data_IF_122275530171
#
_entry.id   IF_122275530171
#
_cell.length_a   1.000
_cell.length_b   1.000
_cell.length_c   1.000
_cell.angle_alpha   90.00
_cell.angle_beta   90.00
_cell.angle_gamma   90.00
#
_symmetry.space_group_name_H-M   'P 1'
#
loop_
_entity.id
_entity.type
_entity.pdbx_description
1 polymer ?
2 water ?
#
# COMPACT_ATOMS: atom_id res chain seq x y z
N UNK A 1 26.16 3.08 -8.91
CA UNK A 1 25.43 4.14 -8.21
C UNK A 1 24.05 4.44 -8.82
N UNK A 2 23.07 3.53 -8.67
CA UNK A 2 21.87 3.54 -9.50
C UNK A 2 20.73 4.31 -8.82
N UNK A 3 19.93 4.99 -9.64
CA UNK A 3 19.03 6.06 -9.21
C UNK A 3 17.57 5.61 -9.33
N UNK A 4 16.78 5.87 -8.29
CA UNK A 4 15.39 5.42 -8.22
C UNK A 4 14.49 6.63 -7.99
N UNK A 5 13.43 6.75 -8.79
CA UNK A 5 12.40 7.75 -8.58
C UNK A 5 11.24 7.13 -7.81
N UNK A 6 10.80 7.81 -6.75
CA UNK A 6 9.70 7.35 -5.93
C UNK A 6 8.67 8.47 -5.85
N UNK A 7 7.48 8.23 -6.34
CA UNK A 7 6.43 9.22 -6.28
C UNK A 7 5.67 9.12 -4.96
N UNK A 8 5.19 10.27 -4.48
CA UNK A 8 4.45 10.32 -3.23
C UNK A 8 5.30 9.89 -2.05
N UNK A 9 6.51 10.46 -1.96
CA UNK A 9 7.54 9.95 -1.07
C UNK A 9 7.25 10.16 0.42
N UNK A 10 6.27 10.99 0.77
CA UNK A 10 5.88 11.13 2.17
C UNK A 10 4.75 10.20 2.58
N UNK A 11 4.18 9.42 1.66
CA UNK A 11 3.14 8.47 2.01
C UNK A 11 3.63 7.41 3.00
N UNK A 12 2.68 6.62 3.48
CA UNK A 12 2.92 5.64 4.55
C UNK A 12 3.86 4.52 4.10
N UNK A 13 3.47 3.78 3.06
CA UNK A 13 4.37 2.79 2.50
C UNK A 13 5.64 3.46 1.99
N UNK A 14 5.49 4.65 1.37
CA UNK A 14 6.60 5.22 0.60
C UNK A 14 7.78 5.56 1.49
N UNK A 15 7.53 6.26 2.60
CA UNK A 15 8.61 6.57 3.54
C UNK A 15 9.41 5.33 3.89
N UNK A 16 8.72 4.20 4.05
CA UNK A 16 9.43 2.96 4.37
C UNK A 16 10.28 2.50 3.19
N UNK A 17 9.75 2.57 1.98
CA UNK A 17 10.53 2.27 0.80
C UNK A 17 11.78 3.17 0.75
N UNK A 18 11.58 4.45 0.99
CA UNK A 18 12.69 5.40 0.93
C UNK A 18 13.78 5.02 1.92
N UNK A 19 13.39 4.78 3.17
CA UNK A 19 14.34 4.36 4.20
C UNK A 19 15.11 3.11 3.78
N UNK A 20 14.38 2.10 3.27
CA UNK A 20 15.08 0.89 2.86
C UNK A 20 15.94 1.13 1.62
N UNK A 21 15.46 1.92 0.66
CA UNK A 21 16.28 2.26 -0.50
C UNK A 21 17.56 2.97 -0.07
N UNK A 22 17.47 3.96 0.83
CA UNK A 22 18.68 4.69 1.25
C UNK A 22 19.70 3.74 1.87
N UNK A 23 19.24 2.77 2.65
CA UNK A 23 20.14 1.85 3.33
C UNK A 23 20.79 0.84 2.38
N UNK A 24 20.34 0.74 1.14
CA UNK A 24 21.04 -0.03 0.11
C UNK A 24 21.82 0.87 -0.84
N UNK A 25 22.13 2.10 -0.42
CA UNK A 25 22.96 3.03 -1.16
C UNK A 25 22.45 3.27 -2.59
N UNK A 26 21.14 3.31 -2.77
CA UNK A 26 20.59 3.87 -4.01
C UNK A 26 20.53 5.39 -3.90
N UNK A 27 20.54 6.05 -5.06
CA UNK A 27 20.24 7.47 -5.09
C UNK A 27 18.74 7.61 -5.32
N UNK A 28 18.06 8.26 -4.38
CA UNK A 28 16.61 8.35 -4.38
C UNK A 28 16.20 9.76 -4.74
N UNK A 29 15.27 9.86 -5.69
CA UNK A 29 14.61 11.11 -6.00
C UNK A 29 13.14 10.90 -5.69
N UNK A 30 12.66 11.53 -4.64
CA UNK A 30 11.28 11.42 -4.30
C UNK A 30 10.50 12.54 -4.93
N UNK A 31 9.25 12.27 -5.27
CA UNK A 31 8.37 13.35 -5.69
C UNK A 31 7.42 13.63 -4.54
N UNK A 32 7.14 14.90 -4.33
CA UNK A 32 6.31 15.37 -3.25
C UNK A 32 5.45 16.48 -3.82
N UNK A 33 4.41 16.84 -3.08
CA UNK A 33 3.42 17.79 -3.59
C UNK A 33 3.74 19.24 -3.29
N UNK A 34 4.69 19.52 -2.38
CA UNK A 34 5.08 20.89 -2.06
C UNK A 34 6.50 20.92 -1.50
N UNK A 35 7.06 22.14 -1.42
CA UNK A 35 8.37 22.32 -0.79
C UNK A 35 8.33 21.92 0.69
N UNK A 36 7.25 22.27 1.39
CA UNK A 36 7.12 21.87 2.79
C UNK A 36 7.25 20.35 2.92
N UNK A 37 6.44 19.61 2.14
CA UNK A 37 6.53 18.15 2.18
C UNK A 37 7.94 17.67 1.92
N UNK A 38 8.64 18.28 0.96
CA UNK A 38 9.96 17.82 0.58
C UNK A 38 11.03 18.19 1.59
N UNK A 39 11.05 19.45 2.03
CA UNK A 39 11.95 19.84 3.11
C UNK A 39 11.75 18.94 4.32
N UNK A 40 10.50 18.64 4.64
CA UNK A 40 10.20 17.77 5.77
C UNK A 40 10.84 16.41 5.59
N UNK A 41 10.68 15.82 4.41
CA UNK A 41 11.23 14.50 4.17
C UNK A 41 12.74 14.51 4.31
N UNK A 42 13.41 15.51 3.73
CA UNK A 42 14.86 15.49 3.84
C UNK A 42 15.32 15.67 5.28
N UNK A 43 14.53 16.37 6.11
CA UNK A 43 14.94 16.57 7.50
C UNK A 43 14.77 15.30 8.34
N UNK A 44 13.65 14.58 8.17
CA UNK A 44 13.49 13.30 8.84
C UNK A 44 14.72 12.41 8.67
N UNK A 45 15.28 12.37 7.47
CA UNK A 45 16.44 11.54 7.19
C UNK A 45 17.75 12.29 7.41
N UNK A 46 17.69 13.52 7.89
CA UNK A 46 18.88 14.32 8.18
C UNK A 46 19.69 14.61 6.93
N UNK A 47 19.00 14.93 5.83
CA UNK A 47 19.58 15.41 4.59
C UNK A 47 20.80 14.57 4.14
N UNK A 48 20.63 13.28 3.90
CA UNK A 48 21.73 12.51 3.35
C UNK A 48 22.05 12.95 1.92
N UNK A 49 23.27 12.60 1.49
CA UNK A 49 23.73 12.86 0.13
C UNK A 49 22.86 12.16 -0.90
N UNK A 50 22.40 10.94 -0.58
CA UNK A 50 21.69 10.08 -1.52
C UNK A 50 20.23 10.45 -1.71
N UNK A 51 19.75 11.56 -1.16
CA UNK A 51 18.32 11.83 -1.11
C UNK A 51 18.04 13.21 -1.63
N UNK A 52 17.03 13.33 -2.49
CA UNK A 52 16.60 14.62 -3.02
C UNK A 52 15.19 14.46 -3.52
N UNK A 53 14.55 15.59 -3.83
CA UNK A 53 13.14 15.58 -4.20
C UNK A 53 12.85 16.54 -5.34
N UNK A 54 11.77 16.24 -6.06
CA UNK A 54 11.18 17.14 -7.05
C UNK A 54 9.70 17.28 -6.75
N UNK A 55 9.12 18.41 -7.17
CA UNK A 55 7.73 18.71 -6.84
C UNK A 55 6.82 18.34 -8.00
N UNK A 56 5.79 17.55 -7.70
CA UNK A 56 4.72 17.21 -8.63
C UNK A 56 3.39 17.38 -7.90
N UNK A 57 2.71 18.51 -8.16
CA UNK A 57 1.59 18.94 -7.31
C UNK A 57 0.35 18.07 -7.50
N UNK A 58 0.00 17.70 -8.74
CA UNK A 58 -1.08 16.74 -8.98
C UNK A 58 -0.52 15.60 -9.82
N UNK A 59 -0.44 14.41 -9.22
CA UNK A 59 0.30 13.34 -9.88
C UNK A 59 -0.54 12.61 -10.91
N UNK A 60 -1.82 12.94 -11.04
CA UNK A 60 -2.64 12.31 -12.05
C UNK A 60 -2.83 13.09 -13.33
N UNK A 61 -2.39 14.35 -13.38
CA UNK A 61 -2.66 15.18 -14.55
C UNK A 61 -1.72 14.84 -15.70
N UNK A 62 -2.10 15.29 -16.89
CA UNK A 62 -1.33 15.01 -18.09
C UNK A 62 0.05 15.65 -17.98
N UNK A 63 1.10 14.85 -18.15
CA UNK A 63 2.42 15.43 -18.13
C UNK A 63 2.99 15.77 -16.75
N UNK A 64 2.33 15.34 -15.66
CA UNK A 64 2.79 15.68 -14.32
C UNK A 64 4.25 15.28 -14.11
N UNK A 65 4.66 14.15 -14.67
CA UNK A 65 5.99 13.60 -14.42
C UNK A 65 7.00 13.82 -15.55
N UNK A 66 6.71 14.72 -16.51
CA UNK A 66 7.62 14.89 -17.64
C UNK A 66 8.89 15.61 -17.21
N UNK A 67 8.73 16.78 -16.59
CA UNK A 67 9.88 17.60 -16.24
C UNK A 67 10.84 16.85 -15.31
N UNK A 68 10.31 16.07 -14.38
CA UNK A 68 11.21 15.28 -13.53
C UNK A 68 11.85 14.14 -14.33
N UNK A 69 11.11 13.53 -15.26
CA UNK A 69 11.71 12.49 -16.08
C UNK A 69 12.80 13.03 -17.01
N UNK A 70 12.60 14.23 -17.56
CA UNK A 70 13.60 14.79 -18.46
C UNK A 70 14.84 15.25 -17.69
N UNK A 71 14.66 15.93 -16.56
CA UNK A 71 15.80 16.40 -15.79
C UNK A 71 16.66 15.27 -15.23
N UNK A 72 16.10 14.07 -15.05
CA UNK A 72 16.85 12.99 -14.42
C UNK A 72 16.92 11.75 -15.31
N UNK A 73 17.54 11.89 -16.47
CA UNK A 73 17.63 10.81 -17.43
C UNK A 73 18.47 9.63 -16.97
N UNK A 74 19.10 9.72 -15.81
CA UNK A 74 19.89 8.60 -15.29
C UNK A 74 19.07 7.66 -14.42
N UNK A 75 17.78 7.95 -14.22
CA UNK A 75 16.92 7.07 -13.43
C UNK A 75 16.65 5.77 -14.19
N UNK A 76 16.88 4.64 -13.51
CA UNK A 76 16.63 3.32 -14.07
C UNK A 76 15.32 2.70 -13.58
N UNK A 77 14.83 3.11 -12.43
CA UNK A 77 13.66 2.52 -11.80
C UNK A 77 12.68 3.62 -11.46
N UNK A 78 11.40 3.38 -11.72
CA UNK A 78 10.34 4.28 -11.28
C UNK A 78 9.38 3.50 -10.37
N UNK A 79 9.42 3.81 -9.08
CA UNK A 79 8.49 3.25 -8.09
C UNK A 79 7.32 4.21 -7.93
N UNK A 80 6.14 3.80 -8.38
CA UNK A 80 4.96 4.65 -8.36
C UNK A 80 4.14 4.29 -7.12
N UNK A 81 4.20 5.14 -6.11
CA UNK A 81 3.43 4.89 -4.90
C UNK A 81 2.38 5.94 -4.61
N UNK A 82 2.36 7.05 -5.35
CA UNK A 82 1.49 8.19 -5.04
C UNK A 82 0.00 7.86 -5.22
N UNK A 83 -0.83 8.47 -4.38
CA UNK A 83 -2.30 8.32 -4.43
C UNK A 83 -2.99 9.50 -5.13
N UNK A 87 -11.42 12.79 -0.57
CA UNK A 87 -11.52 12.15 0.74
C UNK A 87 -12.98 11.78 1.12
N UNK A 88 -13.95 12.68 0.86
CA UNK A 88 -15.37 12.36 1.00
C UNK A 88 -16.02 12.52 -0.36
N UNK A 89 -16.70 11.46 -0.78
CA UNK A 89 -16.96 11.17 -2.18
C UNK A 89 -18.43 11.46 -2.49
N UNK A 90 -18.67 12.37 -3.42
CA UNK A 90 -20.01 12.64 -3.90
C UNK A 90 -20.32 11.76 -5.11
N UNK A 91 -19.80 12.13 -6.29
CA UNK A 91 -19.85 11.27 -7.46
C UNK A 91 -18.62 10.38 -7.46
N UNK A 92 -18.85 9.09 -7.31
CA UNK A 92 -17.75 8.13 -7.38
C UNK A 92 -17.11 8.12 -8.76
N UNK A 93 -17.88 8.40 -9.81
CA UNK A 93 -17.32 8.29 -11.16
C UNK A 93 -16.27 9.36 -11.43
N UNK A 94 -16.58 10.63 -11.15
CA UNK A 94 -15.64 11.69 -11.44
C UNK A 94 -14.57 11.83 -10.36
N UNK A 95 -14.88 11.49 -9.13
CA UNK A 95 -13.92 11.73 -8.05
C UNK A 95 -13.00 10.55 -7.79
N UNK A 96 -13.34 9.34 -8.20
CA UNK A 96 -12.53 8.17 -7.90
C UNK A 96 -12.11 7.38 -9.12
N UNK A 97 -13.06 6.99 -10.00
CA UNK A 97 -12.75 6.01 -11.03
C UNK A 97 -11.96 6.61 -12.19
N UNK A 98 -12.45 7.71 -12.76
CA UNK A 98 -11.69 8.37 -13.83
C UNK A 98 -10.32 8.84 -13.36
N UNK A 99 -10.18 9.56 -12.23
CA UNK A 99 -8.82 9.93 -11.78
C UNK A 99 -7.87 8.75 -11.61
N UNK A 100 -8.35 7.63 -11.10
CA UNK A 100 -7.48 6.45 -11.02
C UNK A 100 -7.10 5.95 -12.40
N UNK A 101 -8.06 5.83 -13.32
CA UNK A 101 -7.75 5.32 -14.65
C UNK A 101 -6.92 6.33 -15.43
N UNK A 102 -7.36 7.58 -15.46
CA UNK A 102 -6.62 8.59 -16.22
C UNK A 102 -5.26 8.88 -15.58
N UNK A 103 -5.21 9.00 -14.25
CA UNK A 103 -3.92 9.17 -13.59
C UNK A 103 -2.92 8.10 -13.97
N UNK A 104 -3.36 6.84 -14.01
CA UNK A 104 -2.43 5.76 -14.31
C UNK A 104 -1.93 5.82 -15.75
N UNK A 105 -2.81 6.15 -16.70
CA UNK A 105 -2.40 6.29 -18.09
C UNK A 105 -1.42 7.46 -18.25
N UNK A 106 -1.72 8.60 -17.63
CA UNK A 106 -0.83 9.77 -17.73
C UNK A 106 0.56 9.45 -17.17
N UNK A 107 0.64 8.75 -16.04
CA UNK A 107 1.95 8.43 -15.45
C UNK A 107 2.76 7.56 -16.40
N UNK A 108 2.16 6.46 -16.88
CA UNK A 108 2.87 5.57 -17.78
C UNK A 108 3.19 6.25 -19.10
N UNK A 109 2.30 7.12 -19.58
CA UNK A 109 2.60 7.87 -20.80
C UNK A 109 3.86 8.72 -20.63
N UNK A 110 3.99 9.43 -19.50
CA UNK A 110 5.21 10.19 -19.28
C UNK A 110 6.44 9.29 -19.29
N UNK A 111 6.36 8.13 -18.64
CA UNK A 111 7.49 7.24 -18.67
C UNK A 111 7.73 6.75 -20.09
N UNK A 112 6.66 6.59 -20.87
CA UNK A 112 6.82 6.15 -22.25
C UNK A 112 7.58 7.18 -23.08
N UNK A 113 7.14 8.44 -23.04
CA UNK A 113 7.77 9.47 -23.86
C UNK A 113 9.18 9.78 -23.35
N UNK A 114 9.31 10.13 -22.07
CA UNK A 114 10.55 10.71 -21.57
C UNK A 114 11.32 9.82 -20.59
N UNK A 115 10.84 8.61 -20.32
CA UNK A 115 11.54 7.76 -19.39
C UNK A 115 12.58 6.93 -20.10
N UNK A 116 13.53 7.61 -20.75
CA UNK A 116 14.41 6.94 -21.71
C UNK A 116 15.15 5.78 -21.06
N UNK A 117 15.76 6.01 -19.91
CA UNK A 117 16.54 4.99 -19.25
C UNK A 117 15.74 4.16 -18.25
N UNK A 118 14.45 4.44 -18.08
CA UNK A 118 13.62 3.72 -17.11
C UNK A 118 13.43 2.30 -17.63
N UNK A 119 13.98 1.32 -16.89
CA UNK A 119 13.91 -0.08 -17.28
C UNK A 119 12.94 -0.89 -16.44
N UNK A 120 12.62 -0.45 -15.23
CA UNK A 120 11.71 -1.17 -14.36
C UNK A 120 10.73 -0.17 -13.75
N UNK A 121 9.48 -0.57 -13.68
CA UNK A 121 8.42 0.25 -13.10
C UNK A 121 7.66 -0.60 -12.10
N UNK A 122 7.49 -0.10 -10.88
CA UNK A 122 6.70 -0.79 -9.88
C UNK A 122 5.55 0.11 -9.43
N UNK A 123 4.33 -0.43 -9.45
CA UNK A 123 3.14 0.31 -9.06
C UNK A 123 2.48 -0.37 -7.87
N UNK A 124 2.06 0.44 -6.91
CA UNK A 124 1.29 -0.10 -5.79
C UNK A 124 -0.14 -0.28 -6.22
N UNK A 125 -0.61 -1.52 -6.20
CA UNK A 125 -2.02 -1.76 -6.42
C UNK A 125 -2.65 -2.16 -5.08
N UNK A 126 -3.48 -3.21 -5.08
CA UNK A 126 -4.19 -3.56 -3.86
C UNK A 126 -4.78 -4.95 -4.04
N UNK A 127 -4.85 -5.68 -2.92
CA UNK A 127 -5.63 -6.91 -2.89
C UNK A 127 -7.04 -6.68 -3.44
N UNK A 128 -7.56 -5.46 -3.30
CA UNK A 128 -8.87 -5.16 -3.82
C UNK A 128 -8.96 -5.34 -5.33
N UNK A 129 -7.83 -5.28 -6.05
CA UNK A 129 -7.88 -5.56 -7.47
C UNK A 129 -7.82 -7.06 -7.76
N UNK A 130 -7.55 -7.87 -6.74
CA UNK A 130 -7.47 -9.31 -6.91
C UNK A 130 -8.78 -10.01 -6.57
N UNK A 131 -9.49 -9.58 -5.52
CA UNK A 131 -10.53 -10.42 -4.94
C UNK A 131 -11.92 -9.84 -5.21
N UNK A 132 -12.76 -10.65 -5.83
CA UNK A 132 -14.19 -10.35 -5.96
C UNK A 132 -14.87 -10.59 -4.60
N UNK A 133 -15.73 -9.65 -4.19
CA UNK A 133 -16.36 -9.75 -2.87
C UNK A 133 -16.98 -11.12 -2.64
N UNK A 134 -17.71 -11.65 -3.63
CA UNK A 134 -18.37 -12.94 -3.44
C UNK A 134 -17.37 -14.06 -3.23
N UNK A 135 -16.19 -13.97 -3.86
CA UNK A 135 -15.18 -14.99 -3.66
C UNK A 135 -14.50 -14.88 -2.30
N UNK A 136 -14.15 -13.65 -1.89
CA UNK A 136 -13.47 -13.44 -0.60
C UNK A 136 -14.30 -13.96 0.56
N UNK A 137 -15.63 -13.95 0.42
CA UNK A 137 -16.53 -14.40 1.46
C UNK A 137 -16.80 -15.89 1.42
N UNK A 138 -16.10 -16.65 0.57
CA UNK A 138 -16.38 -18.08 0.35
C UNK A 138 -15.27 -18.90 1.01
N UNK A 139 -15.60 -19.56 2.12
CA UNK A 139 -14.60 -20.33 2.85
C UNK A 139 -13.97 -21.44 2.00
N UNK A 140 -14.61 -21.82 0.89
CA UNK A 140 -14.07 -22.87 0.04
C UNK A 140 -13.23 -22.33 -1.11
N UNK A 141 -13.18 -21.01 -1.29
CA UNK A 141 -12.44 -20.42 -2.38
C UNK A 141 -10.94 -20.32 -2.09
N UNK A 142 -10.12 -20.45 -3.14
CA UNK A 142 -8.70 -20.11 -3.13
C UNK A 142 -8.48 -18.88 -4.00
N UNK A 143 -7.69 -17.92 -3.52
CA UNK A 143 -7.43 -16.68 -4.26
C UNK A 143 -5.93 -16.49 -4.44
N UNK A 144 -5.52 -16.27 -5.69
CA UNK A 144 -4.12 -16.20 -6.12
C UNK A 144 -3.90 -14.93 -6.95
N UNK A 145 -2.64 -14.74 -7.38
CA UNK A 145 -2.27 -13.58 -8.17
C UNK A 145 -3.01 -13.51 -9.51
N UNK A 146 -3.58 -14.63 -9.98
CA UNK A 146 -4.28 -14.59 -11.26
C UNK A 146 -5.71 -14.10 -11.14
N UNK A 147 -6.30 -14.16 -9.94
CA UNK A 147 -7.66 -13.71 -9.74
C UNK A 147 -7.77 -12.19 -9.89
N UNK A 148 -8.85 -11.74 -10.51
CA UNK A 148 -9.15 -10.32 -10.65
C UNK A 148 -10.48 -10.00 -9.98
N UNK A 149 -10.56 -8.83 -9.36
CA UNK A 149 -11.84 -8.35 -8.85
C UNK A 149 -12.78 -8.20 -10.05
N UNK A 150 -13.84 -8.99 -10.10
CA UNK A 150 -14.67 -8.95 -11.30
C UNK A 150 -15.78 -7.90 -11.21
N UNK A 151 -15.67 -6.94 -10.29
CA UNK A 151 -16.72 -5.93 -10.17
C UNK A 151 -16.81 -5.13 -11.47
N UNK A 152 -18.04 -4.83 -11.88
CA UNK A 152 -18.24 -3.99 -13.05
C UNK A 152 -18.05 -2.50 -12.73
N UNK A 153 -17.78 -1.74 -13.80
CA UNK A 153 -17.81 -0.29 -13.70
C UNK A 153 -19.13 0.19 -13.13
N UNK A 154 -20.23 -0.41 -13.57
CA UNK A 154 -21.52 0.05 -13.10
C UNK A 154 -21.67 -0.19 -11.62
N UNK A 155 -21.27 -1.37 -11.16
CA UNK A 155 -21.37 -1.69 -9.74
C UNK A 155 -20.39 -0.89 -8.89
N UNK A 156 -19.29 -0.41 -9.49
CA UNK A 156 -18.34 0.39 -8.75
C UNK A 156 -18.88 1.76 -8.34
N UNK A 157 -19.94 2.25 -9.01
CA UNK A 157 -20.59 3.52 -8.65
C UNK A 157 -21.60 3.41 -7.51
N UNK A 158 -21.97 2.20 -7.08
CA UNK A 158 -23.06 2.04 -6.12
C UNK A 158 -22.78 2.75 -4.80
N UNK A 159 -21.60 2.54 -4.21
CA UNK A 159 -21.33 3.06 -2.88
C UNK A 159 -19.83 3.29 -2.73
N UNK A 160 -19.43 4.15 -1.79
CA UNK A 160 -17.99 4.47 -1.61
C UNK A 160 -17.05 3.29 -1.39
N UNK A 161 -17.53 2.15 -0.87
CA UNK A 161 -16.63 1.00 -0.71
C UNK A 161 -16.41 0.32 -2.05
N UNK A 162 -17.50 0.05 -2.79
CA UNK A 162 -17.36 -0.44 -4.15
C UNK A 162 -16.55 0.52 -5.01
N UNK A 163 -16.73 1.83 -4.79
CA UNK A 163 -15.93 2.81 -5.50
C UNK A 163 -14.43 2.64 -5.22
N UNK A 164 -14.09 2.46 -3.95
CA UNK A 164 -12.67 2.34 -3.60
C UNK A 164 -12.08 1.08 -4.24
N UNK A 165 -12.70 -0.08 -4.01
CA UNK A 165 -12.11 -1.30 -4.56
C UNK A 165 -12.18 -1.30 -6.08
N UNK A 166 -13.29 -0.83 -6.66
CA UNK A 166 -13.35 -0.69 -8.10
C UNK A 166 -12.21 0.15 -8.66
N UNK A 167 -11.97 1.31 -8.05
CA UNK A 167 -10.92 2.19 -8.58
C UNK A 167 -9.57 1.51 -8.53
N UNK A 168 -9.32 0.70 -7.51
CA UNK A 168 -8.05 -0.03 -7.48
C UNK A 168 -7.96 -1.01 -8.65
N UNK A 169 -9.06 -1.73 -8.92
CA UNK A 169 -9.06 -2.68 -10.02
C UNK A 169 -8.95 -1.98 -11.38
N UNK A 170 -9.69 -0.89 -11.60
CA UNK A 170 -9.62 -0.28 -12.91
C UNK A 170 -8.29 0.44 -13.12
N UNK A 171 -7.73 1.04 -12.06
CA UNK A 171 -6.40 1.62 -12.14
C UNK A 171 -5.36 0.60 -12.57
N UNK A 172 -5.41 -0.61 -11.98
CA UNK A 172 -4.44 -1.63 -12.35
C UNK A 172 -4.74 -2.21 -13.73
N UNK A 173 -6.03 -2.39 -14.04
CA UNK A 173 -6.41 -2.85 -15.36
C UNK A 173 -5.84 -1.90 -16.42
N UNK A 174 -5.80 -0.61 -16.09
CA UNK A 174 -5.32 0.38 -17.05
C UNK A 174 -3.82 0.27 -17.26
N UNK A 175 -3.05 -0.03 -16.20
CA UNK A 175 -1.62 -0.17 -16.34
C UNK A 175 -1.25 -1.34 -17.25
N UNK A 176 -1.87 -2.51 -17.04
CA UNK A 176 -1.56 -3.66 -17.90
C UNK A 176 -2.03 -3.42 -19.32
N UNK A 177 -3.20 -2.78 -19.48
CA UNK A 177 -3.61 -2.36 -20.82
C UNK A 177 -2.52 -1.53 -21.47
N UNK A 178 -1.90 -0.63 -20.72
CA UNK A 178 -0.96 0.28 -21.35
C UNK A 178 0.22 -0.48 -21.93
N UNK A 179 0.84 -1.34 -21.13
CA UNK A 179 2.04 -1.98 -21.63
C UNK A 179 1.71 -3.06 -22.65
N UNK A 180 0.52 -3.68 -22.54
CA UNK A 180 0.19 -4.70 -23.53
C UNK A 180 -0.32 -4.08 -24.84
N UNK A 181 -0.89 -2.88 -24.77
CA UNK A 181 -1.51 -2.24 -25.93
C UNK A 181 -0.56 -1.30 -26.68
N UNK A 182 0.42 -0.70 -25.99
CA UNK A 182 1.41 0.13 -26.65
C UNK A 182 2.58 -0.72 -27.13
N UNK A 183 3.18 -0.29 -28.24
CA UNK A 183 4.40 -0.84 -28.80
C UNK A 183 5.61 -0.11 -28.23
N UNK A 184 6.81 -0.62 -28.53
CA UNK A 184 8.08 0.04 -28.22
C UNK A 184 8.39 0.07 -26.72
N UNK A 185 7.58 -0.57 -25.87
CA UNK A 185 7.66 -0.37 -24.42
C UNK A 185 8.99 -0.89 -23.91
N UNK A 186 9.81 0.02 -23.35
CA UNK A 186 11.17 -0.31 -22.97
C UNK A 186 11.29 -0.84 -21.54
N UNK A 187 10.29 -0.65 -20.71
CA UNK A 187 10.38 -1.05 -19.31
C UNK A 187 9.46 -2.22 -19.02
N UNK A 188 9.86 -3.03 -18.05
CA UNK A 188 8.94 -4.00 -17.47
C UNK A 188 8.06 -3.29 -16.45
N UNK A 189 7.05 -4.01 -15.98
CA UNK A 189 6.15 -3.48 -14.96
C UNK A 189 5.81 -4.57 -13.95
N UNK A 190 5.92 -4.24 -12.68
CA UNK A 190 5.48 -5.12 -11.62
C UNK A 190 4.43 -4.42 -10.77
N UNK A 191 3.72 -5.22 -10.01
CA UNK A 191 2.58 -4.74 -9.25
C UNK A 191 2.66 -5.32 -7.85
N UNK A 192 2.45 -4.49 -6.84
CA UNK A 192 2.42 -4.90 -5.44
C UNK A 192 0.98 -4.75 -4.94
N UNK A 193 0.32 -5.86 -4.62
CA UNK A 193 -1.09 -5.82 -4.18
C UNK A 193 -1.22 -6.21 -2.72
N UNK A 194 -1.08 -5.27 -1.79
CA UNK A 194 -1.23 -5.61 -0.38
C UNK A 194 -2.69 -5.64 0.06
N UNK A 195 -2.96 -6.45 1.08
CA UNK A 195 -4.25 -6.38 1.76
C UNK A 195 -4.24 -5.16 2.68
N UNK A 196 -5.00 -5.19 3.79
CA UNK A 196 -4.93 -4.08 4.74
C UNK A 196 -3.52 -3.94 5.29
N UNK A 197 -2.97 -2.74 5.20
CA UNK A 197 -1.58 -2.50 5.57
C UNK A 197 -1.53 -1.99 7.01
N UNK A 198 -0.93 -2.79 7.90
CA UNK A 198 -0.71 -2.45 9.29
C UNK A 198 0.74 -2.08 9.49
N UNK A 199 1.09 -1.69 10.71
CA UNK A 199 2.48 -1.46 11.04
C UNK A 199 2.72 -0.01 11.41
N UNK A 200 3.88 0.25 12.03
CA UNK A 200 4.20 1.62 12.45
C UNK A 200 4.58 2.51 11.28
N UNK A 201 4.50 3.82 11.49
CA UNK A 201 5.10 4.77 10.57
C UNK A 201 6.62 4.82 10.70
N UNK A 202 7.28 5.25 9.62
CA UNK A 202 8.74 5.28 9.66
C UNK A 202 9.27 6.16 10.78
N UNK A 203 8.46 7.12 11.21
CA UNK A 203 8.88 8.12 12.16
C UNK A 203 7.73 8.37 13.13
N UNK A 204 8.03 8.33 14.43
CA UNK A 204 7.05 8.65 15.45
C UNK A 204 6.54 10.06 15.37
N UNK A 205 7.32 10.97 14.79
CA UNK A 205 6.88 12.34 14.61
C UNK A 205 5.52 12.41 13.92
N UNK A 206 5.29 11.53 12.95
CA UNK A 206 4.19 11.64 12.01
C UNK A 206 2.81 11.35 12.64
N UNK A 207 2.76 10.83 13.87
CA UNK A 207 1.49 10.35 14.40
C UNK A 207 0.61 11.53 14.74
N UNK A 208 -0.55 11.52 14.15
CA UNK A 208 -1.64 12.36 14.53
C UNK A 208 -2.62 11.54 15.35
N UNK A 209 -3.75 12.18 15.61
CA UNK A 209 -4.75 11.64 16.49
C UNK A 209 -5.56 10.55 15.83
N UNK A 210 -5.90 10.78 14.58
CA UNK A 210 -6.57 9.86 13.68
C UNK A 210 -5.54 9.55 12.60
N UNK A 211 -5.13 8.29 12.51
CA UNK A 211 -4.26 7.87 11.42
C UNK A 211 -5.03 7.96 10.11
N UNK A 212 -4.39 8.51 9.10
CA UNK A 212 -5.03 8.54 7.79
C UNK A 212 -4.81 7.25 7.01
N UNK A 213 -4.12 6.27 7.61
CA UNK A 213 -3.74 5.00 7.02
C UNK A 213 -4.71 3.89 7.42
N UNK A 214 -4.34 2.66 7.08
CA UNK A 214 -5.13 1.49 7.44
C UNK A 214 -4.89 1.04 8.88
N UNK A 215 -3.82 1.53 9.51
CA UNK A 215 -3.63 1.25 10.92
C UNK A 215 -4.72 1.89 11.79
N UNK A 216 -5.57 2.76 11.22
CA UNK A 216 -6.71 3.31 11.95
C UNK A 216 -7.68 2.23 12.43
N UNK A 217 -7.79 1.11 11.71
CA UNK A 217 -8.49 -0.06 12.26
C UNK A 217 -7.96 -0.36 13.66
N UNK A 218 -6.64 -0.43 13.79
CA UNK A 218 -6.01 -0.67 15.09
C UNK A 218 -6.25 0.52 16.02
N UNK A 219 -6.02 1.73 15.51
CA UNK A 219 -6.23 2.94 16.30
C UNK A 219 -7.67 3.02 16.84
N UNK A 220 -8.65 2.65 16.02
CA UNK A 220 -10.03 2.78 16.44
C UNK A 220 -10.34 1.87 17.62
N UNK A 221 -9.65 0.73 17.73
CA UNK A 221 -9.75 -0.10 18.94
C UNK A 221 -9.34 0.69 20.17
N UNK A 222 -8.25 1.47 20.09
CA UNK A 222 -7.74 2.15 21.27
C UNK A 222 -8.68 3.23 21.79
N UNK A 223 -9.68 3.65 21.02
CA UNK A 223 -10.61 4.66 21.49
C UNK A 223 -11.91 4.08 22.03
N UNK A 224 -12.00 2.78 22.21
CA UNK A 224 -13.19 2.17 22.78
C UNK A 224 -13.12 2.16 24.30
N UNK A 225 -14.29 2.36 24.93
CA UNK A 225 -14.56 2.23 26.36
C UNK A 225 -14.92 0.77 26.71
N UNK A 226 -14.67 0.34 27.97
CA UNK A 226 -14.74 -1.09 28.30
C UNK A 226 -16.02 -1.86 27.93
N UNK A 227 -17.16 -1.21 27.78
CA UNK A 227 -18.39 -1.89 27.40
C UNK A 227 -18.93 -1.42 26.05
N UNK A 228 -18.08 -0.80 25.24
CA UNK A 228 -18.35 -0.68 23.81
C UNK A 228 -18.35 -2.05 23.16
N UNK A 229 -19.17 -2.20 22.13
CA UNK A 229 -19.09 -3.37 21.30
C UNK A 229 -17.92 -3.21 20.35
N UNK A 230 -17.33 -4.34 19.98
CA UNK A 230 -16.11 -4.33 19.16
C UNK A 230 -16.51 -4.22 17.69
N UNK A 231 -15.89 -3.34 16.91
CA UNK A 231 -16.31 -3.21 15.50
C UNK A 231 -16.17 -4.54 14.78
N UNK A 232 -16.97 -4.70 13.73
CA UNK A 232 -16.73 -5.76 12.79
C UNK A 232 -15.75 -5.22 11.75
N UNK A 233 -14.64 -5.94 11.60
CA UNK A 233 -13.63 -5.62 10.60
C UNK A 233 -12.89 -6.91 10.37
N UNK A 234 -12.71 -7.27 9.12
CA UNK A 234 -11.97 -8.48 8.90
C UNK A 234 -11.36 -8.45 7.51
N UNK A 235 -10.27 -9.19 7.34
CA UNK A 235 -9.68 -9.32 6.03
C UNK A 235 -8.27 -9.86 6.14
N UNK A 236 -7.56 -9.80 5.03
CA UNK A 236 -6.15 -10.04 5.08
C UNK A 236 -5.41 -8.79 5.51
N UNK A 237 -4.23 -8.99 6.08
CA UNK A 237 -3.39 -7.88 6.48
C UNK A 237 -1.96 -8.23 6.11
N UNK A 238 -1.11 -7.21 6.10
CA UNK A 238 0.33 -7.40 5.90
C UNK A 238 1.01 -6.18 6.50
N UNK A 239 2.19 -6.38 7.07
CA UNK A 239 2.91 -5.27 7.69
C UNK A 239 3.51 -4.36 6.62
N UNK A 240 3.48 -3.05 6.89
CA UNK A 240 3.91 -2.03 5.95
C UNK A 240 5.37 -2.19 5.58
N UNK A 241 6.20 -2.65 6.52
CA UNK A 241 7.62 -2.81 6.24
C UNK A 241 7.87 -3.92 5.23
N UNK A 242 7.07 -4.99 5.26
CA UNK A 242 7.19 -6.04 4.26
C UNK A 242 6.67 -5.58 2.89
N UNK A 243 5.64 -4.74 2.89
CA UNK A 243 5.18 -4.17 1.63
C UNK A 243 6.27 -3.31 1.03
N UNK A 244 6.81 -2.37 1.83
CA UNK A 244 7.93 -1.54 1.39
C UNK A 244 9.07 -2.40 0.85
N UNK A 245 9.44 -3.46 1.56
CA UNK A 245 10.55 -4.27 1.10
C UNK A 245 10.21 -4.95 -0.22
N UNK A 246 8.95 -5.35 -0.38
CA UNK A 246 8.55 -6.01 -1.62
C UNK A 246 8.71 -5.08 -2.81
N UNK A 247 8.37 -3.79 -2.65
CA UNK A 247 8.64 -2.84 -3.73
C UNK A 247 10.08 -2.91 -4.18
N UNK A 248 11.02 -3.13 -3.25
CA UNK A 248 12.41 -3.13 -3.66
C UNK A 248 12.79 -4.46 -4.27
N UNK A 249 12.37 -5.58 -3.67
CA UNK A 249 12.65 -6.86 -4.30
C UNK A 249 12.02 -6.91 -5.68
N UNK A 250 10.96 -6.14 -5.90
CA UNK A 250 10.21 -6.25 -7.15
C UNK A 250 11.01 -5.80 -8.37
N UNK A 251 11.96 -4.87 -8.21
CA UNK A 251 12.82 -4.51 -9.32
C UNK A 251 14.24 -5.07 -9.23
N UNK A 252 14.68 -5.52 -8.06
CA UNK A 252 16.01 -6.08 -7.94
C UNK A 252 16.07 -7.53 -8.40
N UNK A 253 15.00 -8.27 -8.18
CA UNK A 253 14.86 -9.63 -8.68
C UNK A 253 14.30 -9.60 -10.10
N UNK A 254 14.98 -10.29 -11.01
CA UNK A 254 14.54 -10.27 -12.40
C UNK A 254 13.26 -11.06 -12.60
N UNK A 255 13.04 -12.12 -11.82
CA UNK A 255 11.80 -12.87 -12.08
C UNK A 255 10.53 -12.12 -11.67
N UNK A 256 10.65 -10.92 -11.12
CA UNK A 256 9.46 -10.18 -10.76
C UNK A 256 8.88 -9.38 -11.92
N UNK A 257 9.55 -9.35 -13.08
CA UNK A 257 9.05 -8.59 -14.22
C UNK A 257 7.71 -9.13 -14.72
N UNK A 258 6.77 -8.22 -14.96
CA UNK A 258 5.42 -8.55 -15.43
C UNK A 258 4.71 -9.48 -14.48
N UNK A 259 5.00 -9.37 -13.19
CA UNK A 259 4.32 -10.11 -12.14
C UNK A 259 3.39 -9.19 -11.36
N UNK A 260 2.27 -9.77 -10.90
CA UNK A 260 1.45 -9.19 -9.85
C UNK A 260 1.79 -9.90 -8.55
N UNK A 261 2.30 -9.17 -7.57
CA UNK A 261 2.78 -9.78 -6.34
C UNK A 261 1.76 -9.50 -5.25
N UNK A 262 1.16 -10.57 -4.74
CA UNK A 262 0.21 -10.45 -3.64
C UNK A 262 0.96 -10.32 -2.31
N UNK A 263 0.63 -9.29 -1.54
CA UNK A 263 1.26 -9.09 -0.25
C UNK A 263 0.22 -9.29 0.83
N UNK A 264 0.29 -10.46 1.48
CA UNK A 264 -0.61 -10.79 2.57
C UNK A 264 0.10 -11.74 3.52
N UNK A 265 0.11 -11.37 4.78
CA UNK A 265 0.68 -12.17 5.85
C UNK A 265 -0.34 -13.10 6.54
N UNK A 266 -1.62 -12.79 6.49
CA UNK A 266 -2.56 -13.58 7.25
C UNK A 266 -3.91 -12.89 7.32
N UNK A 267 -4.74 -13.41 8.21
CA UNK A 267 -6.12 -12.98 8.34
C UNK A 267 -6.32 -12.38 9.72
N UNK A 268 -7.28 -11.47 9.83
CA UNK A 268 -7.61 -10.90 11.14
C UNK A 268 -9.11 -10.59 11.18
N UNK A 269 -9.64 -10.57 12.39
CA UNK A 269 -10.84 -9.81 12.71
C UNK A 269 -10.51 -8.81 13.80
N UNK A 270 -11.45 -7.91 14.08
CA UNK A 270 -11.20 -6.92 15.13
C UNK A 270 -10.93 -7.60 16.46
N UNK A 271 -11.57 -8.74 16.71
CA UNK A 271 -11.30 -9.46 17.94
C UNK A 271 -9.85 -9.92 18.00
N UNK A 272 -9.25 -10.24 16.85
CA UNK A 272 -7.83 -10.59 16.83
C UNK A 272 -7.02 -9.46 17.41
N UNK A 273 -7.34 -8.22 17.03
CA UNK A 273 -6.56 -7.07 17.47
C UNK A 273 -6.79 -6.78 18.94
N UNK A 274 -8.05 -6.78 19.36
CA UNK A 274 -8.40 -6.63 20.77
C UNK A 274 -7.59 -7.61 21.64
N UNK A 275 -7.65 -8.90 21.30
CA UNK A 275 -6.93 -9.92 22.06
C UNK A 275 -5.44 -9.61 22.17
N UNK A 276 -4.79 -9.25 21.06
CA UNK A 276 -3.36 -8.93 21.10
C UNK A 276 -3.10 -7.77 22.04
N UNK A 277 -3.94 -6.72 21.95
CA UNK A 277 -3.70 -5.53 22.75
C UNK A 277 -3.94 -5.83 24.23
N UNK A 278 -5.04 -6.51 24.54
CA UNK A 278 -5.32 -6.85 25.94
C UNK A 278 -4.22 -7.71 26.55
N UNK A 279 -3.53 -8.52 25.74
CA UNK A 279 -2.48 -9.39 26.26
C UNK A 279 -1.06 -8.77 26.24
N UNK A 280 -0.83 -7.67 25.53
CA UNK A 280 0.52 -7.12 25.50
C UNK A 280 0.63 -5.75 26.15
N UNK A 281 -0.47 -5.12 26.52
CA UNK A 281 -0.44 -3.77 27.08
C UNK A 281 -1.20 -3.81 28.39
N UNK A 282 -0.55 -4.26 29.46
CA UNK A 282 -1.19 -4.28 30.79
C UNK A 282 -1.82 -2.95 31.13
N UNK A 283 -1.18 -1.86 30.71
CA UNK A 283 -1.71 -0.51 30.94
C UNK A 283 -3.12 -0.35 30.38
N UNK A 284 -3.35 -0.86 29.15
CA UNK A 284 -4.66 -0.67 28.51
C UNK A 284 -5.66 -1.77 28.88
N UNK A 285 -5.18 -2.90 29.39
CA UNK A 285 -6.10 -3.97 29.77
C UNK A 285 -7.02 -3.46 30.87
N UNK A 286 -8.32 -3.46 30.61
CA UNK A 286 -9.30 -2.90 31.49
C UNK A 286 -9.90 -1.60 31.01
N UNK A 287 -9.21 -0.87 30.13
CA UNK A 287 -9.73 0.36 29.58
C UNK A 287 -10.35 0.18 28.20
N UNK A 288 -10.14 -0.95 27.56
CA UNK A 288 -10.72 -1.23 26.25
C UNK A 288 -11.51 -2.54 26.40
N UNK A 289 -12.41 -2.83 25.46
CA UNK A 289 -13.27 -4.01 25.63
C UNK A 289 -12.49 -5.31 25.60
N UNK A 290 -13.17 -6.36 26.02
CA UNK A 290 -12.64 -7.71 25.93
C UNK A 290 -13.37 -8.55 24.88
N UNK A 291 -14.66 -8.27 24.63
CA UNK A 291 -15.73 -9.22 24.33
C UNK A 291 -15.33 -10.69 24.34
N UNK A 292 -15.43 -11.38 23.18
CA UNK A 292 -15.34 -12.84 23.15
C UNK A 292 -13.98 -13.29 22.63
N UNK A 293 -12.98 -13.46 23.50
CA UNK A 293 -11.63 -13.81 23.01
C UNK A 293 -11.65 -15.15 22.30
N UNK A 294 -10.83 -15.25 21.25
CA UNK A 294 -10.76 -16.42 20.40
C UNK A 294 -11.86 -16.53 19.35
N UNK A 295 -12.91 -15.69 19.41
CA UNK A 295 -13.97 -15.77 18.43
C UNK A 295 -13.45 -15.62 17.00
N UNK A 296 -12.28 -15.01 16.83
CA UNK A 296 -11.77 -14.71 15.49
C UNK A 296 -11.43 -15.97 14.70
N UNK A 297 -10.86 -16.99 15.36
CA UNK A 297 -10.41 -18.18 14.62
C UNK A 297 -11.57 -18.89 13.93
N UNK A 298 -12.72 -19.01 14.61
CA UNK A 298 -13.87 -19.61 13.94
C UNK A 298 -14.42 -18.71 12.85
N UNK A 299 -14.40 -17.40 13.05
CA UNK A 299 -14.95 -16.49 12.05
C UNK A 299 -14.08 -16.51 10.78
N UNK A 300 -12.75 -16.48 10.94
CA UNK A 300 -11.86 -16.54 9.78
C UNK A 300 -12.00 -17.89 9.09
N UNK A 301 -12.06 -18.97 9.87
CA UNK A 301 -12.21 -20.29 9.29
C UNK A 301 -13.52 -20.40 8.54
N UNK A 302 -14.57 -19.75 9.04
CA UNK A 302 -15.92 -19.99 8.53
C UNK A 302 -16.32 -19.09 7.38
N UNK A 303 -15.68 -17.93 7.19
CA UNK A 303 -16.27 -16.94 6.30
C UNK A 303 -15.29 -16.19 5.41
N UNK A 304 -14.05 -16.69 5.24
CA UNK A 304 -13.08 -16.06 4.36
C UNK A 304 -12.43 -17.08 3.45
N UNK A 305 -12.24 -16.70 2.18
CA UNK A 305 -11.41 -17.50 1.30
C UNK A 305 -10.00 -17.64 1.86
N UNK A 306 -9.27 -18.60 1.31
CA UNK A 306 -7.85 -18.76 1.56
C UNK A 306 -7.08 -17.99 0.51
N UNK A 307 -6.20 -17.11 0.96
CA UNK A 307 -5.30 -16.39 0.06
C UNK A 307 -4.09 -17.25 -0.17
N UNK A 308 -3.85 -17.64 -1.42
CA UNK A 308 -2.73 -18.50 -1.76
C UNK A 308 -1.66 -17.66 -2.44
N UNK A 309 -0.75 -17.11 -1.64
CA UNK A 309 0.33 -16.26 -2.14
C UNK A 309 1.66 -17.00 -2.25
N UNK A 310 1.62 -18.32 -2.48
CA UNK A 310 2.84 -19.12 -2.56
C UNK A 310 3.84 -18.51 -3.55
N UNK A 311 3.39 -18.26 -4.78
CA UNK A 311 4.31 -17.76 -5.80
C UNK A 311 4.87 -16.39 -5.44
N UNK A 312 4.03 -15.52 -4.87
CA UNK A 312 4.53 -14.24 -4.39
C UNK A 312 5.56 -14.42 -3.28
N UNK A 313 5.31 -15.33 -2.33
CA UNK A 313 6.28 -15.58 -1.28
C UNK A 313 7.58 -16.18 -1.81
N UNK A 314 7.50 -17.03 -2.84
CA UNK A 314 8.71 -17.52 -3.47
C UNK A 314 9.44 -16.38 -4.17
N UNK A 315 8.69 -15.48 -4.79
CA UNK A 315 9.33 -14.40 -5.53
C UNK A 315 10.12 -13.50 -4.59
N UNK A 316 9.64 -13.33 -3.35
CA UNK A 316 10.22 -12.37 -2.42
C UNK A 316 11.26 -13.01 -1.52
N UNK A 317 11.02 -14.23 -1.07
CA UNK A 317 11.95 -14.95 -0.24
C UNK A 317 12.42 -14.27 1.04
N UNK A 318 11.49 -13.79 1.87
CA UNK A 318 11.86 -13.32 3.20
C UNK A 318 10.69 -13.50 4.14
N UNK A 319 11.01 -13.60 5.42
CA UNK A 319 10.00 -13.80 6.47
C UNK A 319 9.24 -12.51 6.75
N UNK A 320 7.91 -12.60 6.76
CA UNK A 320 7.07 -11.47 7.13
C UNK A 320 6.96 -11.35 8.64
N UNK A 321 6.75 -10.13 9.12
CA UNK A 321 6.23 -9.95 10.48
C UNK A 321 4.91 -10.70 10.65
N UNK A 322 4.59 -11.07 11.89
CA UNK A 322 3.29 -11.69 12.15
C UNK A 322 2.34 -10.66 12.79
N UNK A 323 1.10 -11.09 13.04
CA UNK A 323 0.09 -10.17 13.57
C UNK A 323 0.56 -9.52 14.87
N UNK A 324 1.06 -10.32 15.82
CA UNK A 324 1.41 -9.76 17.13
C UNK A 324 2.53 -8.72 17.01
N UNK A 325 3.59 -9.02 16.26
CA UNK A 325 4.64 -8.01 16.08
C UNK A 325 4.07 -6.76 15.44
N UNK A 326 3.33 -6.94 14.35
CA UNK A 326 2.84 -5.79 13.60
C UNK A 326 1.90 -4.95 14.46
N UNK A 327 0.95 -5.61 15.14
CA UNK A 327 0.02 -4.87 15.99
C UNK A 327 0.77 -4.17 17.13
N UNK A 328 1.69 -4.89 17.77
CA UNK A 328 2.45 -4.35 18.89
C UNK A 328 3.26 -3.14 18.47
N UNK A 329 4.07 -3.30 17.41
CA UNK A 329 4.88 -2.19 16.94
C UNK A 329 4.02 -0.98 16.61
N UNK A 330 2.79 -1.20 16.17
CA UNK A 330 1.92 -0.09 15.81
C UNK A 330 1.39 0.61 17.06
N UNK A 331 0.83 -0.17 17.99
CA UNK A 331 0.27 0.41 19.19
C UNK A 331 1.36 1.11 19.99
N UNK A 332 2.53 0.44 20.14
CA UNK A 332 3.63 1.03 20.90
C UNK A 332 3.94 2.41 20.39
N UNK A 333 4.02 2.55 19.06
CA UNK A 333 4.33 3.83 18.47
C UNK A 333 3.25 4.85 18.79
N UNK A 334 1.99 4.51 18.59
CA UNK A 334 0.90 5.43 18.87
C UNK A 334 0.92 5.86 20.33
N UNK A 335 1.00 4.89 21.25
CA UNK A 335 0.89 5.21 22.67
C UNK A 335 2.04 6.11 23.10
N UNK A 336 3.28 5.73 22.76
CA UNK A 336 4.42 6.55 23.14
C UNK A 336 4.37 7.94 22.49
N UNK A 337 3.78 8.06 21.30
CA UNK A 337 3.77 9.35 20.62
C UNK A 337 2.83 10.33 21.30
N UNK A 338 1.73 9.83 21.87
CA UNK A 338 0.83 10.65 22.66
C UNK A 338 1.44 11.08 23.99
N UNK A 339 2.67 10.63 24.29
CA UNK A 339 3.40 10.82 25.57
C UNK A 339 2.74 9.98 26.65
#
# INVERSE_FOLDING_TARGET
>A
PITVIVSGATGFIAQHVVKQLLAKNYQVIGTVRSTAKGDHLLKLFNNPKNLSYEIVEDVGTKGAFDKVLQKHGEAKVFLHLASPFHFNVTDVEKELLLPAVDGTKNVLQAIYNFGNNIEKVVITSSYAAISTASKEADKNAIITEKDWNEISWQDALLNPVNGYRGSKKFAEKAAWDFIKSNDNVKFSLSTINPSFVFGPQSFGSEIKQSLNTSSEIINSILKLKPNDSIPASKGGWVDVRDVAKAHIIAFENEDAKNQRILLNSGRFTSQSLVDIINDKFPDLKGKIPVDEPGSDKSVIAESLATIDDTKSRELLGFEYYNLEQSVYDTVEQIVNAHK
#
